data_IF_638753685164
#
_entry.id   IF_638753685164
#
_cell.length_a   1.000
_cell.length_b   1.000
_cell.length_c   1.000
_cell.angle_alpha   90.00
_cell.angle_beta   90.00
_cell.angle_gamma   90.00
#
_symmetry.space_group_name_H-M   'P 1'
#
loop_
_entity.id
_entity.type
_entity.pdbx_description
1 polymer ?
#
# COMPACT_ATOMS: atom_id res chain seq x y z
N UNK A 1 -8.03 13.72 -24.45
CA UNK A 1 -7.27 14.09 -24.43
C UNK A 1 -6.14 12.80 -24.30
N UNK A 2 -5.92 11.81 -24.87
CA UNK A 2 -5.06 10.67 -24.70
C UNK A 2 -4.03 11.28 -23.91
N UNK A 3 -3.39 11.30 -22.61
CA UNK A 3 -2.22 11.51 -21.78
C UNK A 3 -1.28 10.47 -22.70
N UNK A 4 -0.09 11.01 -23.52
CA UNK A 4 0.99 9.78 -23.77
C UNK A 4 2.19 9.69 -22.73
N UNK A 5 1.52 8.52 -21.95
CA UNK A 5 2.58 8.39 -21.33
C UNK A 5 4.17 7.89 -20.73
N UNK A 6 4.55 7.71 -22.01
CA UNK A 6 5.97 7.73 -22.44
C UNK A 6 6.48 9.36 -22.65
N UNK A 7 6.09 10.07 -22.84
CA UNK A 7 6.03 11.59 -23.15
C UNK A 7 6.03 11.94 -21.95
N UNK A 8 5.20 11.70 -20.77
CA UNK A 8 5.14 12.34 -19.67
C UNK A 8 6.60 11.81 -18.71
N UNK A 9 6.55 10.17 -18.53
CA UNK A 9 7.65 10.00 -17.95
C UNK A 9 9.20 10.05 -18.33
N UNK A 10 9.16 10.11 -19.70
CA UNK A 10 10.62 11.07 -19.94
C UNK A 10 10.94 12.30 -19.87
N UNK A 11 9.84 13.28 -19.76
CA UNK A 11 9.81 14.73 -18.98
C UNK A 11 9.89 14.54 -17.42
N UNK A 12 9.30 13.71 -17.23
CA UNK A 12 9.69 13.76 -15.53
C UNK A 12 11.32 13.21 -15.60
N UNK A 13 11.60 12.03 -15.79
CA UNK A 13 12.72 11.39 -15.74
C UNK A 13 13.86 12.94 -15.48
N UNK A 14 13.75 13.50 -16.99
CA UNK A 14 14.69 14.77 -17.34
C UNK A 14 14.60 15.98 -16.38
N UNK A 15 12.96 16.39 -15.33
CA UNK A 15 12.86 17.33 -14.39
C UNK A 15 13.57 16.81 -13.46
N UNK A 16 13.22 15.70 -12.92
CA UNK A 16 14.01 15.10 -11.53
C UNK A 16 15.53 14.86 -11.38
N UNK A 17 16.05 14.54 -12.68
CA UNK A 17 17.69 14.29 -13.08
C UNK A 17 18.14 15.78 -12.58
N UNK A 18 17.53 16.45 -13.10
CA UNK A 18 17.81 17.93 -13.36
C UNK A 18 17.90 18.54 -11.90
N UNK A 19 16.77 18.42 -11.15
CA UNK A 19 16.18 19.03 -9.76
C UNK A 19 17.25 18.06 -8.92
N UNK A 20 17.47 17.05 -8.88
CA UNK A 20 18.27 15.71 -7.78
C UNK A 20 19.46 15.93 -8.10
N UNK A 21 19.64 15.73 -9.00
CA UNK A 21 21.18 15.21 -9.51
C UNK A 21 21.16 13.68 -8.87
N UNK A 22 20.03 12.74 -9.28
CA UNK A 22 19.95 11.64 -8.88
C UNK A 22 20.31 10.32 -10.23
N UNK A 23 20.86 9.67 -10.02
CA UNK A 23 21.22 8.30 -11.06
C UNK A 23 20.42 7.23 -11.37
N UNK A 24 18.88 7.42 -10.19
CA UNK A 24 18.28 6.26 -10.33
C UNK A 24 16.82 6.99 -10.15
N UNK A 25 16.28 6.94 -11.08
CA UNK A 25 14.47 6.91 -11.02
C UNK A 25 13.73 5.81 -11.00
N UNK A 26 12.78 5.89 -10.07
CA UNK A 26 11.91 4.42 -10.22
C UNK A 26 10.46 5.12 -9.83
N UNK A 27 9.68 4.81 -10.66
CA UNK A 27 8.25 4.97 -10.40
C UNK A 27 6.98 3.81 -10.31
N UNK A 28 6.71 3.99 -8.89
CA UNK A 28 5.85 3.26 -8.71
C UNK A 28 4.05 3.77 -8.51
N UNK A 29 3.23 2.78 -7.75
CA UNK A 29 1.90 3.06 -7.48
C UNK A 29 1.54 2.63 -9.08
N UNK A 30 0.13 3.53 -8.79
CA UNK A 30 -0.94 2.94 -9.67
C UNK A 30 -0.71 3.73 -11.44
N UNK A 31 0.26 4.75 -11.83
CA UNK A 31 0.75 5.10 -13.21
C UNK A 31 2.02 3.31 -13.38
N UNK A 32 2.65 3.07 -12.53
CA UNK A 32 3.52 1.46 -12.70
C UNK A 32 2.18 0.97 -12.97
N UNK A 33 1.33 0.39 -12.03
CA UNK A 33 0.40 -0.82 -12.23
C UNK A 33 -0.77 -0.42 -13.18
N UNK A 34 -0.80 0.85 -13.88
CA UNK A 34 -2.34 0.63 -14.99
C UNK A 34 -3.61 0.87 -14.59
N UNK A 35 -3.53 1.47 -13.11
CA UNK A 35 -5.28 1.47 -12.66
C UNK A 35 -5.08 2.59 -11.98
N UNK A 36 -4.71 3.92 -12.51
CA UNK A 36 -5.04 5.19 -11.83
C UNK A 36 -5.62 5.80 -12.40
N UNK A 37 -6.36 6.60 -11.87
CA UNK A 37 -7.54 7.85 -11.88
C UNK A 37 -7.45 8.64 -12.27
N UNK A 38 -8.40 9.81 -12.64
CA UNK A 38 -7.76 11.01 -12.38
C UNK A 38 -7.09 11.66 -11.63
N UNK A 39 -7.46 11.74 -10.04
CA UNK A 39 -7.50 11.88 -9.10
C UNK A 39 -5.82 11.01 -8.52
N UNK A 40 -5.27 10.20 -9.23
CA UNK A 40 -4.01 9.74 -8.62
C UNK A 40 -2.53 10.64 -8.81
N UNK A 41 -1.87 10.84 -8.17
CA UNK A 41 -0.79 11.08 -7.95
C UNK A 41 0.29 10.21 -8.52
N UNK A 42 1.69 11.22 -8.94
CA UNK A 42 2.89 10.24 -9.74
C UNK A 42 3.66 9.91 -8.44
N UNK A 43 3.96 8.78 -8.05
CA UNK A 43 4.60 8.09 -7.14
C UNK A 43 6.21 7.47 -7.41
N UNK A 44 7.03 8.32 -7.20
CA UNK A 44 8.62 8.30 -7.76
C UNK A 44 9.36 8.33 -6.51
N UNK A 45 10.14 7.67 -6.49
CA UNK A 45 11.65 7.49 -5.50
C UNK A 45 13.22 7.36 -6.77
N UNK A 46 14.00 8.44 -5.67
CA UNK A 46 15.15 8.96 -6.73
C UNK A 46 15.98 8.86 -5.74
N UNK A 47 17.37 8.05 -6.39
CA UNK A 47 18.81 7.70 -5.58
C UNK A 47 19.54 9.15 -6.44
N UNK A 48 20.39 9.22 -5.21
CA UNK A 48 21.71 10.23 -5.12
C UNK A 48 22.50 10.18 -4.65
N UNK A 49 23.80 10.50 -4.69
CA UNK A 49 25.11 10.28 -3.86
C UNK A 49 25.23 11.07 -2.89
N UNK A 50 25.00 12.70 -3.49
CA UNK A 50 25.05 13.38 -2.46
C UNK A 50 23.70 14.13 -1.94
N UNK A 51 22.72 13.59 -1.53
CA UNK A 51 21.19 13.68 -0.87
C UNK A 51 20.78 13.69 0.72
N UNK A 52 20.65 14.15 0.74
CA UNK A 52 19.63 14.28 2.22
C UNK A 52 18.32 13.82 1.36
N UNK A 53 18.05 12.45 2.71
CA UNK A 53 16.92 11.80 2.49
C UNK A 53 15.52 12.99 2.97
N UNK A 54 14.72 13.25 1.79
CA UNK A 54 13.62 14.15 1.98
C UNK A 54 12.61 13.67 1.02
N UNK A 55 11.10 13.76 1.61
CA UNK A 55 10.09 14.10 0.67
C UNK A 55 9.30 15.28 -0.44
N UNK A 56 9.15 15.49 -1.03
CA UNK A 56 8.85 16.48 -2.09
C UNK A 56 7.68 16.08 -2.68
N UNK A 57 6.99 16.49 -2.18
CA UNK A 57 5.11 17.08 -3.22
C UNK A 57 5.14 18.11 -3.98
N UNK A 58 4.84 17.95 -5.55
CA UNK A 58 4.81 19.39 -5.77
C UNK A 58 3.76 19.13 -7.16
N UNK A 59 3.36 20.18 -7.88
CA UNK A 59 2.75 20.05 -9.25
C UNK A 59 2.98 19.80 -10.22
N UNK A 60 3.43 18.90 -11.30
CA UNK A 60 3.80 18.61 -12.78
C UNK A 60 2.69 18.49 -13.19
N UNK A 61 3.05 19.61 -14.28
CA UNK A 61 1.39 19.58 -15.65
C UNK A 61 0.52 19.30 -15.07
N UNK A 62 0.03 20.00 -14.04
CA UNK A 62 -1.22 19.87 -13.22
C UNK A 62 -2.01 18.37 -12.32
N UNK A 63 -0.88 17.54 -12.43
CA UNK A 63 -0.97 16.18 -11.53
C UNK A 63 -0.16 16.52 -10.02
N UNK A 64 -0.35 15.81 -9.21
CA UNK A 64 0.79 16.08 -8.08
C UNK A 64 1.31 14.94 -8.26
N UNK A 65 2.78 15.11 -7.41
CA UNK A 65 4.17 14.63 -8.20
C UNK A 65 5.11 14.14 -6.08
N UNK A 66 4.35 12.93 -6.15
CA UNK A 66 5.14 12.83 -4.61
C UNK A 66 6.82 11.88 -4.49
N UNK A 67 7.73 12.99 -4.54
CA UNK A 67 9.28 12.22 -4.93
C UNK A 67 9.92 11.97 -3.69
N UNK A 68 10.15 10.87 -3.23
CA UNK A 68 10.93 10.58 -2.20
C UNK A 68 12.79 10.33 -2.77
N UNK A 69 13.57 11.25 -2.31
CA UNK A 69 14.69 11.62 -2.26
C UNK A 69 15.41 10.60 -1.52
N UNK A 70 16.50 9.61 -1.66
CA UNK A 70 17.46 9.02 -0.69
C UNK A 70 18.94 9.05 -1.48
N UNK A 71 19.58 8.97 -0.37
CA UNK A 71 21.40 8.62 -1.15
C UNK A 71 21.12 7.01 -1.27
N UNK A 72 22.66 7.20 -1.86
CA UNK A 72 22.70 5.37 -2.74
C UNK A 72 22.82 4.77 -1.54
N UNK A 73 23.03 4.86 -0.28
CA UNK A 73 23.50 3.96 0.85
C UNK A 73 22.08 3.31 0.91
N UNK A 74 20.90 4.03 0.92
CA UNK A 74 19.44 3.41 1.26
C UNK A 74 19.33 1.94 0.40
N UNK A 75 19.77 2.16 -1.04
CA UNK A 75 19.57 1.52 -1.76
C UNK A 75 20.02 -0.15 -1.31
N UNK A 76 21.08 -0.49 -0.19
CA UNK A 76 21.49 -1.39 0.16
C UNK A 76 20.28 -2.07 1.60
N UNK A 77 19.13 -1.05 1.96
CA UNK A 77 18.33 -1.53 2.56
C UNK A 77 17.33 -1.95 1.79
N UNK A 78 16.71 -3.08 1.33
CA UNK A 78 15.82 -3.03 0.49
C UNK A 78 14.57 -3.49 0.86
N UNK A 79 14.88 -3.78 2.23
CA UNK A 79 13.29 -4.31 3.26
C UNK A 79 12.69 -2.89 3.82
N UNK A 80 13.31 -1.82 3.41
CA UNK A 80 12.39 -0.77 3.59
C UNK A 80 11.83 0.05 2.86
N UNK A 81 11.85 -0.39 0.88
CA UNK A 81 11.27 -0.32 -0.09
C UNK A 81 10.16 -1.05 -0.81
N UNK A 82 9.44 -2.04 0.34
CA UNK A 82 8.47 -2.97 -0.31
C UNK A 82 7.32 -2.29 -1.05
N UNK A 83 7.16 -1.00 -0.81
CA UNK A 83 6.19 0.03 -1.44
C UNK A 83 6.36 -0.30 -2.85
N UNK A 84 7.75 0.27 -3.53
CA UNK A 84 8.78 0.15 -4.86
C UNK A 84 7.93 -0.98 -5.64
N UNK A 85 8.24 -2.28 -4.71
CA UNK A 85 8.10 -3.41 -5.44
C UNK A 85 7.51 -3.80 -6.79
N UNK A 86 8.02 -3.96 -7.53
CA UNK A 86 7.86 -4.26 -9.42
C UNK A 86 7.78 -2.87 -10.36
N UNK A 87 8.51 -1.62 -9.27
CA UNK A 87 8.54 -0.29 -9.79
C UNK A 87 9.27 0.13 -11.01
N UNK A 88 8.94 0.57 -12.03
CA UNK A 88 8.95 0.81 -13.62
C UNK A 88 10.44 1.76 -13.03
N UNK A 89 11.45 0.97 -13.63
CA UNK A 89 12.82 2.15 -14.10
C UNK A 89 12.50 3.49 -14.94
N UNK A 90 12.69 4.65 -14.77
CA UNK A 90 12.82 5.01 -15.50
C UNK A 90 14.54 6.04 -15.58
N UNK A 91 15.42 5.88 -14.79
CA UNK A 91 16.58 5.94 -14.94
C UNK A 91 17.67 5.13 -14.01
N UNK A 92 18.39 4.77 -14.64
CA UNK A 92 19.37 3.73 -13.92
C UNK A 92 20.93 4.06 -14.09
N UNK A 93 21.45 5.12 -14.04
CA UNK A 93 22.69 5.69 -14.53
C UNK A 93 24.08 4.66 -14.04
N UNK A 94 23.72 4.30 -13.14
CA UNK A 94 24.71 3.05 -12.38
C UNK A 94 24.54 1.22 -12.17
N UNK A 95 23.24 1.07 -13.22
CA UNK A 95 22.95 0.27 -13.24
C UNK A 95 22.71 -1.05 -11.69
N UNK A 96 22.35 -0.14 -10.88
CA UNK A 96 21.89 -0.56 -9.52
C UNK A 96 20.24 -0.70 -9.64
N UNK A 97 19.39 0.07 -10.55
CA UNK A 97 17.77 -0.36 -10.33
C UNK A 97 17.56 -1.62 -10.28
N UNK A 98 17.80 -2.74 -10.86
CA UNK A 98 17.56 -3.88 -11.44
C UNK A 98 17.90 -4.74 -9.96
N UNK A 99 19.43 -4.53 -9.57
CA UNK A 99 19.58 -5.36 -8.34
C UNK A 99 18.37 -4.62 -7.34
N UNK A 100 18.51 -3.88 -6.86
CA UNK A 100 17.75 -3.36 -5.77
C UNK A 100 16.23 -4.06 -5.68
N UNK A 101 15.42 -3.64 -6.99
CA UNK A 101 14.18 -4.26 -7.57
C UNK A 101 14.26 -5.72 -7.01
N UNK A 102 15.10 -6.49 -7.62
CA UNK A 102 14.89 -7.93 -7.35
C UNK A 102 15.08 -8.39 -5.52
N UNK A 103 15.99 -7.75 -4.97
CA UNK A 103 16.42 -7.83 -3.87
C UNK A 103 14.61 -7.88 -3.22
N UNK A 104 14.09 -6.38 -3.64
CA UNK A 104 12.67 -5.80 -2.93
C UNK A 104 11.99 -7.40 -3.24
N UNK A 105 11.72 -8.06 -4.90
CA UNK A 105 11.03 -8.83 -5.31
C UNK A 105 10.99 -10.42 -4.76
N UNK A 106 12.32 -10.60 -3.87
CA UNK A 106 12.72 -11.79 -2.98
C UNK A 106 12.06 -11.54 -2.11
N UNK A 107 12.46 -10.48 -1.39
CA UNK A 107 11.40 -10.23 0.29
C UNK A 107 10.18 -10.24 0.17
N UNK A 108 9.67 -9.60 -0.64
CA UNK A 108 7.91 -9.95 -1.17
C UNK A 108 7.60 -10.82 -1.27
N UNK A 109 8.36 -11.63 -2.27
CA UNK A 109 7.87 -13.13 -2.44
C UNK A 109 8.18 -13.66 -1.49
N UNK A 110 8.65 -13.72 -0.49
CA UNK A 110 8.92 -14.40 0.51
C UNK A 110 8.04 -14.36 1.93
N UNK A 111 7.27 -13.11 1.59
CA UNK A 111 6.26 -12.90 2.39
C UNK A 111 6.21 -12.21 4.20
N UNK A 112 5.19 -11.88 5.11
CA UNK A 112 5.57 -10.73 6.37
C UNK A 112 5.79 -12.27 7.00
N UNK A 113 6.17 -11.59 7.99
CA UNK A 113 6.69 -12.65 9.44
C UNK A 113 5.34 -13.77 9.60
N UNK A 114 5.28 -14.84 9.37
CA UNK A 114 4.19 -15.75 10.05
C UNK A 114 4.11 -15.33 11.17
N UNK A 115 2.68 -15.20 11.79
CA UNK A 115 1.96 -15.27 13.12
C UNK A 115 1.83 -16.40 13.47
N UNK A 116 2.22 -16.70 15.16
CA UNK A 116 1.93 -17.82 15.94
C UNK A 116 0.44 -17.87 16.13
N UNK A 117 0.07 -19.05 16.37
CA UNK A 117 -1.26 -19.11 16.81
C UNK A 117 -1.92 -18.21 18.35
N UNK A 118 -0.83 -18.07 19.14
CA UNK A 118 -1.36 -16.96 20.05
C UNK A 118 -1.31 -15.57 19.23
N UNK A 119 -0.65 -14.93 18.34
CA UNK A 119 -0.75 -13.81 17.82
C UNK A 119 -1.77 -13.83 17.12
N UNK A 120 -2.41 -14.73 16.48
CA UNK A 120 -3.64 -14.78 15.72
C UNK A 120 -4.83 -14.51 16.27
N UNK A 121 -4.63 -15.84 17.75
CA UNK A 121 -5.70 -15.38 18.70
C UNK A 121 -5.82 -13.79 19.26
N UNK A 122 -4.92 -13.18 19.21
CA UNK A 122 -4.91 -11.94 20.14
C UNK A 122 -5.26 -11.18 19.65
N UNK A 123 -5.62 -11.04 18.02
CA UNK A 123 -5.31 -10.28 16.67
C UNK A 123 -7.17 -10.15 16.91
N UNK A 124 -7.75 -11.42 16.65
CA UNK A 124 -9.23 -11.88 16.61
C UNK A 124 -9.92 -11.31 17.51
N UNK A 125 -9.40 -11.59 19.12
CA UNK A 125 -9.57 -11.14 20.27
C UNK A 125 -9.59 -9.78 20.47
N UNK A 126 -8.73 -9.14 19.78
CA UNK A 126 -9.01 -7.74 19.78
C UNK A 126 -10.06 -6.97 18.75
N UNK A 127 -10.45 -7.70 17.80
CA UNK A 127 -11.53 -7.64 17.04
C UNK A 127 -13.18 -7.38 17.44
N UNK A 128 -12.95 -9.01 18.28
CA UNK A 128 -14.37 -9.03 19.03
C UNK A 128 -14.45 -8.35 20.29
N UNK A 129 -13.34 -7.45 21.00
CA UNK A 129 -13.27 -6.67 22.23
C UNK A 129 -13.94 -5.43 21.77
N UNK A 130 -13.09 -5.07 20.63
CA UNK A 130 -13.28 -3.26 19.30
C UNK A 130 -14.89 -3.55 19.26
N UNK A 131 -15.66 -4.92 18.76
CA UNK A 131 -16.98 -5.02 18.44
C UNK A 131 -17.87 -3.99 19.43
N UNK A 132 -17.65 -4.96 20.78
CA UNK A 132 -18.34 -4.76 22.30
C UNK A 132 -18.23 -3.81 22.95
N UNK A 133 -17.12 -2.74 22.68
CA UNK A 133 -16.83 -1.55 22.62
C UNK A 133 -17.57 -0.54 21.69
N UNK A 134 -17.72 -0.60 20.92
CA UNK A 134 -18.16 -0.25 19.79
C UNK A 134 -20.39 0.10 20.12
N UNK A 135 -20.65 -0.85 21.19
CA UNK A 135 -22.34 -0.84 21.33
C UNK A 135 -22.42 0.13 21.99
N UNK A 136 -21.73 0.79 22.80
CA UNK A 136 -21.98 2.00 23.64
C UNK A 136 -22.98 3.32 23.32
N UNK A 137 -22.87 2.80 22.11
CA UNK A 137 -24.01 4.72 21.00
C UNK A 137 -23.77 5.71 21.74
N UNK A 138 -22.31 6.00 22.19
CA UNK A 138 -21.61 7.22 21.80
C UNK A 138 -20.47 7.21 21.14
N UNK A 139 -20.03 8.64 21.12
CA UNK A 139 -18.51 9.05 20.08
C UNK A 139 -17.82 8.01 20.33
N UNK A 140 -17.14 7.83 21.11
CA UNK A 140 -15.87 7.06 21.32
C UNK A 140 -16.72 5.47 20.97
N UNK A 141 -17.58 4.63 20.97
CA UNK A 141 -18.37 3.74 20.54
C UNK A 141 -18.17 3.52 18.58
N UNK A 142 -18.43 4.90 18.56
CA UNK A 142 -18.99 5.29 16.51
C UNK A 142 -17.13 5.14 16.37
N UNK A 143 -16.40 5.75 16.94
CA UNK A 143 -14.82 5.88 16.51
C UNK A 143 -13.87 4.33 16.40
N UNK A 144 -14.72 3.70 17.52
CA UNK A 144 -13.99 2.20 17.61
C UNK A 144 -14.98 1.65 16.99
N UNK A 145 -16.05 1.38 16.03
CA UNK A 145 -16.41 0.82 15.07
C UNK A 145 -15.92 1.16 14.07
N UNK A 146 -15.37 2.49 13.30
CA UNK A 146 -14.74 2.91 12.30
C UNK A 146 -13.25 2.11 12.44
N UNK A 147 -12.75 2.61 13.08
CA UNK A 147 -11.17 1.86 13.77
C UNK A 147 -11.46 0.20 13.54
N UNK A 148 -11.91 -0.65 14.31
CA UNK A 148 -12.55 -1.74 14.16
C UNK A 148 -12.48 -2.44 12.65
N UNK A 149 -13.62 -1.42 11.66
CA UNK A 149 -12.97 -1.94 10.12
C UNK A 149 -12.36 -1.68 9.50
N UNK A 150 -11.48 -0.49 9.84
CA UNK A 150 -10.32 -0.32 9.07
C UNK A 150 -8.94 -1.28 9.34
N UNK A 151 -8.72 -1.82 10.96
CA UNK A 151 -8.39 -2.74 11.23
C UNK A 151 -8.45 -4.40 11.11
N UNK A 152 -9.98 -4.44 10.77
CA UNK A 152 -10.11 -5.93 10.36
C UNK A 152 -9.71 -6.35 9.16
N UNK A 153 -9.65 -5.21 7.81
CA UNK A 153 -9.04 -5.76 6.02
C UNK A 153 -7.59 -6.06 6.90
N UNK A 154 -7.03 -5.11 7.37
CA UNK A 154 -5.40 -5.16 7.45
C UNK A 154 -4.88 -6.64 8.19
N UNK A 155 -6.03 -7.01 9.73
CA UNK A 155 -5.99 -8.10 9.90
C UNK A 155 -6.02 -9.24 9.48
N UNK A 156 -7.33 -9.13 8.31
CA UNK A 156 -7.31 -10.02 7.52
C UNK A 156 -5.75 -10.53 6.45
N UNK A 157 -5.43 -10.05 5.78
CA UNK A 157 -4.19 -10.36 5.30
C UNK A 157 -3.14 -10.42 6.74
N UNK A 158 -3.37 -10.18 7.45
CA UNK A 158 -2.08 -10.98 9.02
C UNK A 158 -2.65 -12.09 9.01
N UNK A 159 -3.43 -12.78 9.42
CA UNK A 159 -3.90 -13.90 9.90
C UNK A 159 -3.91 -14.79 8.75
N UNK A 160 -3.83 -14.30 6.86
CA UNK A 160 -3.43 -15.22 6.25
C UNK A 160 -2.12 -14.76 5.60
N UNK A 161 -1.29 -14.34 6.37
CA UNK A 161 0.59 -14.39 6.59
C UNK A 161 0.48 -13.68 4.66
N UNK A 162 -0.27 -13.15 4.65
CA UNK A 162 0.17 -11.77 3.40
C UNK A 162 -0.09 -10.51 3.92
N UNK A 163 1.26 -9.87 2.27
CA UNK A 163 0.87 -8.32 3.01
C UNK A 163 0.10 -7.33 2.72
N UNK A 164 -0.66 -6.81 3.39
CA UNK A 164 -1.51 -5.60 3.31
C UNK A 164 -1.20 -4.63 2.00
N UNK A 165 -2.03 -4.83 0.96
CA UNK A 165 -1.39 -3.92 -0.34
C UNK A 165 -1.96 -2.38 -0.30
N UNK A 166 -2.62 -1.80 1.14
CA UNK A 166 -3.60 -0.86 0.71
C UNK A 166 -4.95 -1.23 0.01
N UNK A 167 -6.11 -0.07 0.44
CA UNK A 167 -7.48 -0.85 0.55
C UNK A 167 -7.93 -1.19 -0.84
N UNK A 168 -7.36 -0.77 -1.49
CA UNK A 168 -7.92 -0.53 -3.05
C UNK A 168 -7.25 -1.70 -4.06
N UNK A 169 -6.20 -2.29 -3.49
CA UNK A 169 -5.56 -3.39 -4.10
C UNK A 169 -6.25 -4.52 -3.32
N UNK A 170 -6.04 -4.24 -2.03
CA UNK A 170 -6.76 -5.46 -0.76
C UNK A 170 -7.88 -5.97 -1.46
N UNK A 171 -9.06 -5.03 -2.21
CA UNK A 171 -10.57 -5.30 -2.41
C UNK A 171 -10.25 -5.86 -3.72
N UNK A 172 -9.43 -5.66 -4.76
CA UNK A 172 -9.74 -6.09 -5.62
C UNK A 172 -9.00 -7.64 -5.55
N UNK A 173 -7.96 -7.53 -4.98
CA UNK A 173 -7.38 -8.84 -4.85
C UNK A 173 -8.51 -10.04 -4.11
N UNK A 174 -8.91 -9.61 -2.90
CA UNK A 174 -10.49 -10.15 -2.46
C UNK A 174 -11.67 -10.75 -3.41
N UNK A 175 -11.91 -9.84 -4.29
CA UNK A 175 -12.90 -10.25 -5.71
C UNK A 175 -12.18 -11.49 -6.39
N UNK A 176 -11.24 -11.49 -6.16
CA UNK A 176 -10.76 -12.78 -7.78
C UNK A 176 -10.62 -13.57 -6.68
N UNK A 177 -9.98 -13.55 -5.58
CA UNK A 177 -9.20 -14.91 -4.85
C UNK A 177 -10.22 -15.21 -3.56
N UNK A 178 -10.69 -14.10 -2.66
CA UNK A 178 -11.60 -14.49 -1.70
C UNK A 178 -13.12 -13.63 -2.06
N UNK A 179 -13.87 -14.15 -2.59
CA UNK A 179 -15.29 -13.77 -2.92
C UNK A 179 -16.13 -13.37 -1.51
N UNK A 180 -15.82 -14.45 -0.81
CA UNK A 180 -16.51 -14.42 0.18
C UNK A 180 -16.23 -13.18 1.16
N UNK A 181 -14.61 -13.17 1.66
CA UNK A 181 -14.41 -12.36 2.59
C UNK A 181 -14.86 -10.95 1.70
N UNK A 182 -15.10 -10.82 0.46
CA UNK A 182 -15.01 -9.91 -0.58
C UNK A 182 -16.49 -9.10 0.12
N UNK A 183 -17.21 -10.13 -0.05
CA UNK A 183 -19.12 -9.76 -0.25
C UNK A 183 -18.89 -9.25 1.80
N UNK A 184 -18.69 -10.08 2.68
CA UNK A 184 -18.98 -9.42 3.90
C UNK A 184 -18.22 -8.07 3.92
N UNK A 185 -17.09 -7.79 3.72
CA UNK A 185 -16.42 -6.43 3.91
C UNK A 185 -17.38 -5.31 2.96
N UNK A 186 -17.98 -5.90 1.73
CA UNK A 186 -18.99 -4.92 0.83
C UNK A 186 -20.07 -4.67 1.84
N UNK A 187 -20.79 -5.59 2.40
CA UNK A 187 -21.65 -5.72 3.46
C UNK A 187 -21.60 -4.56 4.43
N UNK A 188 -20.30 -4.52 5.09
CA UNK A 188 -20.05 -4.04 6.99
C UNK A 188 -19.94 -2.60 6.44
N UNK A 189 -19.39 -2.30 5.16
CA UNK A 189 -18.83 -0.46 4.68
C UNK A 189 -19.93 -0.02 4.23
N UNK A 190 -21.23 -0.64 3.77
CA UNK A 190 -22.15 0.12 3.24
C UNK A 190 -22.37 0.74 3.89
N UNK A 191 -23.02 2.35 4.24
CA UNK A 191 -23.31 3.54 4.92
C UNK A 191 -25.15 2.60 5.42
N UNK A 192 -25.67 1.76 5.25
CA UNK A 192 -26.27 1.52 6.05
C UNK A 192 -26.20 0.00 6.45
N UNK A 193 -25.15 -0.02 6.79
CA UNK A 193 -24.96 -1.48 7.67
C UNK A 193 -25.70 -1.61 8.87
N UNK A 194 -25.62 -3.18 9.00
CA UNK A 194 -26.35 -3.25 10.09
C UNK A 194 -25.48 -4.21 11.30
N UNK A 195 -25.90 -4.66 12.81
CA UNK A 195 -24.84 -5.15 13.24
C UNK A 195 -24.93 -6.11 12.85
N UNK A 196 -25.33 -7.23 12.20
CA UNK A 196 -25.45 -8.32 11.93
C UNK A 196 -24.51 -8.83 10.59
N UNK A 197 -23.99 -7.70 10.25
CA UNK A 197 -23.42 -8.03 8.97
C UNK A 197 -22.06 -7.61 9.85
N UNK A 198 -21.63 -7.02 10.53
CA UNK A 198 -20.48 -6.81 11.69
C UNK A 198 -20.24 -8.37 12.35
N UNK A 199 -20.95 -9.06 12.94
CA UNK A 199 -20.89 -10.17 13.53
C UNK A 199 -20.67 -11.10 12.56
N UNK A 200 -21.32 -11.41 11.41
CA UNK A 200 -20.73 -12.09 10.13
C UNK A 200 -18.97 -11.99 9.76
N UNK A 201 -19.12 -10.75 9.74
CA UNK A 201 -17.51 -10.68 9.03
C UNK A 201 -16.63 -11.10 10.51
N UNK A 202 -16.52 -11.04 11.54
CA UNK A 202 -16.00 -11.35 12.99
C UNK A 202 -15.97 -12.55 12.95
N UNK A 203 -17.53 -13.80 12.78
CA UNK A 203 -17.18 -14.62 12.94
C UNK A 203 -16.61 -15.27 11.86
N UNK A 204 -16.36 -14.94 10.63
CA UNK A 204 -15.53 -15.20 9.23
C UNK A 204 -14.20 -15.59 9.92
N UNK A 205 -13.62 -14.11 10.29
CA UNK A 205 -12.47 -13.62 10.43
C UNK A 205 -11.98 -14.40 11.67
N UNK A 206 -12.69 -14.96 12.78
CA UNK A 206 -12.40 -15.98 13.54
C UNK A 206 -12.01 -17.58 13.37
N UNK A 207 -12.48 -18.11 12.14
CA UNK A 207 -12.19 -19.74 11.53
C UNK A 207 -11.34 -19.60 10.92
N UNK A 208 -10.52 -18.14 9.86
CA UNK A 208 -9.12 -18.35 9.57
C UNK A 208 -8.16 -18.43 10.33
#
# INVERSE_FOLDING_TARGET
MRVDLEALFEEIKTYLQQKYHCHTIILYGSYNTGDFTEESDLDIICFADDSEDRNDVELFKGKQLDVWVYSTELMMKPDQFLRVNRGKVLLDDKGMAERFLSKINAIFNEGPKQLSEEEKDFLKSWLRKMHLRSGKNDMEGNYRFHWMLKDSLEIYFELNGQWFPGPKKAFSWLRENDPSAFALFENVLQKDSHAKDVEQLLEFLYEI
#
